data_IF_575821681788
#
_entry.id   IF_575821681788
#
_cell.length_a   1.000
_cell.length_b   1.000
_cell.length_c   1.000
_cell.angle_alpha   90.00
_cell.angle_beta   90.00
_cell.angle_gamma   90.00
#
_symmetry.space_group_name_H-M   'P 1'
#
loop_
_entity.id
_entity.type
_entity.pdbx_description
1 polymer ?
#
# COMPACT_ATOMS: atom_id res chain seq x y z
N UNK A 1 15.90 17.95 13.14
CA UNK A 1 14.65 18.90 12.69
C UNK A 1 13.92 18.55 11.46
N UNK A 2 12.59 18.08 12.02
CA UNK A 2 12.05 17.61 10.97
C UNK A 2 10.86 18.43 10.60
N UNK A 3 10.93 19.06 9.43
CA UNK A 3 10.11 19.72 8.82
C UNK A 3 8.80 18.91 8.45
N UNK A 4 7.19 19.69 8.08
CA UNK A 4 6.67 18.75 7.89
C UNK A 4 6.40 17.90 6.78
N UNK A 5 6.15 16.54 7.10
CA UNK A 5 6.36 15.40 6.06
C UNK A 5 5.48 16.08 4.61
N UNK A 6 6.15 15.46 3.03
CA UNK A 6 5.66 16.28 2.20
C UNK A 6 5.61 15.13 1.24
N UNK A 7 4.76 14.04 0.99
CA UNK A 7 4.86 12.78 -0.24
C UNK A 7 5.71 13.46 -0.75
N UNK A 8 7.46 12.74 -0.74
CA UNK A 8 7.96 12.79 -2.18
C UNK A 8 7.40 12.82 -3.28
N UNK A 9 8.40 13.82 -4.23
CA UNK A 9 7.93 14.32 -5.47
C UNK A 9 7.28 13.13 -6.56
N UNK A 10 8.46 12.27 -6.49
CA UNK A 10 7.87 10.90 -7.33
C UNK A 10 6.87 10.15 -7.50
N UNK A 11 5.99 10.76 -5.46
CA UNK A 11 5.00 9.58 -5.04
C UNK A 11 3.70 10.48 -6.15
N UNK A 12 3.79 11.88 -5.38
CA UNK A 12 3.22 12.87 -5.99
C UNK A 12 2.61 13.02 -7.18
N UNK A 13 4.00 12.76 -7.88
CA UNK A 13 3.25 12.52 -9.45
C UNK A 13 3.19 10.95 -10.16
N UNK A 14 2.48 10.01 -9.01
CA UNK A 14 1.98 8.54 -9.53
C UNK A 14 0.72 9.36 -10.70
N UNK A 15 0.58 8.25 -11.39
CA UNK A 15 -0.42 8.52 -12.43
C UNK A 15 -2.05 8.24 -12.30
N UNK A 16 -3.03 8.76 -12.53
CA UNK A 16 -4.18 8.24 -12.40
C UNK A 16 -4.21 7.35 -12.93
N UNK A 17 -4.69 6.24 -12.39
CA UNK A 17 -5.74 5.71 -10.64
C UNK A 17 -4.60 5.88 -9.62
N UNK A 18 -3.76 5.35 -9.69
CA UNK A 18 -2.41 5.33 -8.21
C UNK A 18 -2.67 6.28 -7.08
N UNK A 19 -2.63 7.12 -7.70
CA UNK A 19 -2.30 8.34 -6.72
C UNK A 19 -3.54 8.76 -5.97
N UNK A 20 -4.93 8.25 -6.26
CA UNK A 20 -6.06 8.70 -5.97
C UNK A 20 -6.52 8.22 -4.66
N UNK A 21 -6.78 8.81 -3.55
CA UNK A 21 -7.07 8.78 -2.03
C UNK A 21 -8.09 7.50 -1.44
N UNK A 22 -9.46 8.03 -2.72
CA UNK A 22 -10.31 7.30 -2.41
C UNK A 22 -10.14 5.76 -3.33
N UNK A 23 -10.46 4.48 -2.60
CA UNK A 23 -10.23 3.42 -3.02
C UNK A 23 -11.41 2.58 -3.78
N UNK A 24 -12.62 3.59 -3.78
CA UNK A 24 -13.91 3.46 -4.77
C UNK A 24 -13.71 3.91 -5.67
N UNK A 25 -13.04 5.50 -5.90
CA UNK A 25 -13.03 6.04 -7.20
C UNK A 25 -11.97 5.43 -7.93
N UNK A 26 -10.77 5.11 -7.06
CA UNK A 26 -9.68 4.18 -8.10
C UNK A 26 -9.88 2.76 -8.17
N UNK A 27 -11.10 1.88 -7.57
CA UNK A 27 -11.60 0.88 -8.16
C UNK A 27 -12.36 0.91 -9.04
N UNK A 28 -12.74 2.08 -9.32
CA UNK A 28 -14.00 2.27 -10.80
C UNK A 28 -12.65 2.57 -11.85
N UNK A 29 -11.66 3.75 -11.28
CA UNK A 29 -10.66 3.72 -12.90
C UNK A 29 -10.06 2.61 -13.10
N UNK A 30 -9.55 1.72 -12.43
CA UNK A 30 -8.71 0.34 -12.47
C UNK A 30 -9.97 -0.36 -13.51
N UNK A 31 -10.94 -0.59 -13.25
CA UNK A 31 -11.77 -1.32 -13.67
C UNK A 31 -11.62 -0.83 -15.35
N UNK A 32 -11.84 0.49 -15.83
CA UNK A 32 -11.89 0.57 -17.15
C UNK A 32 -10.93 1.21 -17.25
N UNK A 33 -9.33 0.53 -16.86
CA UNK A 33 -8.32 1.02 -17.43
C UNK A 33 -7.34 -0.21 -18.25
N UNK A 34 -7.50 0.36 -19.84
CA UNK A 34 -6.78 -0.80 -20.67
C UNK A 34 -5.48 -1.54 -20.49
N UNK A 35 -5.41 -2.65 -20.88
CA UNK A 35 -4.13 -3.27 -20.44
C UNK A 35 -2.88 -3.29 -21.85
N UNK A 36 -2.81 -1.51 -22.49
CA UNK A 36 -2.26 -1.40 -23.55
C UNK A 36 -1.04 -1.19 -22.81
N UNK A 37 0.86 -1.71 -23.83
CA UNK A 37 1.61 -1.42 -23.34
C UNK A 37 2.07 -0.31 -22.73
N UNK A 38 1.76 1.02 -22.33
CA UNK A 38 2.19 2.21 -21.72
C UNK A 38 1.45 1.98 -20.38
N UNK A 39 0.16 1.48 -20.34
CA UNK A 39 -0.30 1.13 -18.87
C UNK A 39 0.30 0.38 -18.14
N UNK A 40 1.03 -1.19 -18.32
CA UNK A 40 1.19 -2.21 -17.98
C UNK A 40 2.69 -1.20 -17.71
N UNK A 41 3.34 -0.59 -18.70
CA UNK A 41 4.96 -0.18 -18.06
C UNK A 41 4.74 1.06 -17.08
N UNK A 42 3.44 1.62 -17.10
CA UNK A 42 3.06 2.84 -15.70
C UNK A 42 3.06 2.16 -15.14
N UNK A 43 2.07 1.10 -14.79
CA UNK A 43 1.80 0.19 -13.47
C UNK A 43 2.98 -0.45 -12.88
N UNK A 44 3.56 -1.28 -13.67
CA UNK A 44 5.39 -1.67 -12.90
C UNK A 44 6.04 -0.41 -12.49
N UNK A 45 5.93 0.62 -13.01
CA UNK A 45 7.10 1.77 -12.36
C UNK A 45 6.20 2.53 -11.09
N UNK A 46 5.03 2.65 -11.01
CA UNK A 46 3.96 2.68 -10.10
C UNK A 46 4.35 1.89 -8.72
N UNK A 47 3.94 0.34 -8.71
CA UNK A 47 4.45 -0.38 -8.13
C UNK A 47 5.75 -0.47 -7.51
N UNK A 48 7.04 -0.19 -8.69
CA UNK A 48 8.29 -0.40 -7.92
C UNK A 48 8.34 1.23 -6.53
N UNK A 49 7.49 2.24 -7.12
CA UNK A 49 7.90 3.28 -6.55
C UNK A 49 7.17 3.10 -4.95
N UNK A 50 5.76 2.55 -4.97
CA UNK A 50 5.29 1.91 -4.01
C UNK A 50 5.62 1.18 -2.78
N UNK A 51 6.21 0.30 -3.61
CA UNK A 51 6.80 -0.95 -2.96
C UNK A 51 8.22 -0.62 -1.85
N UNK A 52 9.07 0.46 -2.42
CA UNK A 52 9.92 1.25 -2.10
C UNK A 52 9.59 1.95 -0.61
N UNK A 53 8.43 2.36 -0.99
CA UNK A 53 7.98 3.63 0.20
C UNK A 53 7.19 2.29 1.45
N UNK A 54 6.76 1.35 1.12
CA UNK A 54 6.12 0.81 1.99
C UNK A 54 6.90 -0.33 2.78
N UNK A 55 8.11 -0.83 2.49
CA UNK A 55 9.24 -1.19 3.15
C UNK A 55 10.32 -0.31 3.61
N UNK A 56 10.32 0.92 3.23
CA UNK A 56 10.98 2.23 3.59
C UNK A 56 10.16 2.25 5.18
N UNK A 57 9.04 2.62 5.25
CA UNK A 57 7.95 2.32 6.41
C UNK A 57 8.20 1.57 7.39
N UNK A 58 7.93 0.11 6.70
CA UNK A 58 8.03 -1.04 7.60
C UNK A 58 9.61 -1.06 8.19
N UNK A 59 10.65 -0.89 7.94
CA UNK A 59 12.01 -0.66 7.91
C UNK A 59 11.84 0.42 9.21
N UNK A 60 11.40 1.52 9.23
CA UNK A 60 11.53 2.28 10.13
C UNK A 60 10.31 2.29 11.47
N UNK A 61 9.24 1.88 11.09
CA UNK A 61 8.50 1.85 11.71
C UNK A 61 7.92 0.13 12.60
N UNK A 62 8.08 -0.31 11.60
CA UNK A 62 7.87 -2.00 12.05
C UNK A 62 6.30 -2.80 11.25
N UNK A 63 5.94 -3.45 11.84
CA UNK A 63 4.72 -4.20 11.11
C UNK A 63 3.57 -3.82 11.83
N UNK A 64 3.32 -2.66 12.67
CA UNK A 64 2.55 -2.28 13.32
C UNK A 64 2.69 -0.61 13.59
N UNK A 65 2.77 0.02 12.28
CA UNK A 65 2.73 1.88 12.26
C UNK A 65 2.71 2.37 13.39
N UNK A 66 3.40 2.66 14.29
CA UNK A 66 2.91 3.58 15.31
C UNK A 66 3.14 5.08 14.69
N UNK A 67 2.10 5.69 13.84
CA UNK A 67 2.31 6.98 13.60
C UNK A 67 2.89 8.55 15.02
N UNK A 68 2.82 7.52 15.81
CA UNK A 68 2.25 8.64 16.95
C UNK A 68 1.30 9.31 16.97
N UNK A 69 -0.09 8.57 16.54
CA UNK A 69 -0.89 9.42 16.77
C UNK A 69 -1.89 8.80 17.87
N UNK A 70 -2.63 8.90 18.77
CA UNK A 70 -3.47 8.75 19.90
C UNK A 70 -4.77 7.52 19.03
N UNK A 71 -4.72 6.15 19.82
CA UNK A 71 -5.28 5.52 19.48
C UNK A 71 -6.95 5.89 18.91
N UNK A 72 -7.29 6.66 20.00
CA UNK A 72 -8.86 7.23 19.48
C UNK A 72 -8.57 8.16 18.52
N UNK A 73 -7.81 8.33 17.42
CA UNK A 73 -7.93 8.96 16.27
C UNK A 73 -8.13 8.31 15.10
N UNK A 74 -7.47 6.47 15.78
CA UNK A 74 -7.75 5.50 14.95
C UNK A 74 -8.71 4.84 14.93
N UNK A 75 -9.54 4.90 16.34
CA UNK A 75 -10.72 3.72 16.58
C UNK A 75 -12.12 4.23 16.37
N UNK A 76 -12.17 5.76 16.60
CA UNK A 76 -13.05 6.41 16.76
C UNK A 76 -13.69 7.72 15.61
N UNK A 77 -12.54 7.97 15.31
CA UNK A 77 -12.56 9.54 14.72
C UNK A 77 -12.15 9.17 13.24
N UNK A 78 -10.85 7.65 13.12
CA UNK A 78 -10.21 7.90 11.56
C UNK A 78 -11.27 7.55 10.37
N UNK A 79 -12.78 6.71 10.75
CA UNK A 79 -13.71 6.60 9.95
C UNK A 79 -14.68 7.58 9.77
N UNK A 80 -14.77 8.55 10.84
CA UNK A 80 -15.22 9.43 10.32
C UNK A 80 -15.12 10.50 9.57
N UNK A 81 -13.39 10.75 10.12
CA UNK A 81 -12.86 12.06 9.22
C UNK A 81 -12.23 11.64 8.13
N UNK A 82 -11.57 9.92 7.80
CA UNK A 82 -11.18 9.70 6.37
C UNK A 82 -12.36 9.86 5.21
N UNK A 83 -13.34 10.97 5.38
CA UNK A 83 -14.58 10.89 4.22
C UNK A 83 -14.12 12.69 3.99
N UNK A 84 -13.63 13.60 4.82
CA UNK A 84 -13.16 14.72 5.17
C UNK A 84 -11.51 14.63 4.44
N UNK A 85 -10.60 13.83 4.88
CA UNK A 85 -9.61 13.47 4.56
C UNK A 85 -9.09 13.77 2.96
N UNK A 86 -10.31 12.51 2.15
CA UNK A 86 -9.95 12.41 0.74
C UNK A 86 -10.97 13.04 0.31
N UNK A 87 -11.89 14.13 0.83
CA UNK A 87 -12.24 15.36 0.29
C UNK A 87 -11.69 16.67 -0.28
N UNK A 88 -10.52 16.56 0.55
CA UNK A 88 -9.48 18.03 1.26
C UNK A 88 -8.27 17.29 0.53
N UNK A 89 -8.00 15.89 0.50
CA UNK A 89 -6.70 15.45 0.01
C UNK A 89 -7.23 14.61 -1.28
N UNK A 90 -7.94 14.72 -1.95
CA UNK A 90 -8.38 13.39 -3.08
C UNK A 90 -7.54 12.89 -3.51
N UNK A 91 -5.78 13.14 -4.15
CA UNK A 91 -4.70 12.88 -4.60
C UNK A 91 -3.53 12.54 -3.53
N UNK A 92 -2.47 11.75 -3.88
CA UNK A 92 -1.91 11.98 -3.00
C UNK A 92 -0.37 13.03 -3.37
N UNK A 93 -1.02 13.77 -4.00
CA UNK A 93 -0.40 15.31 -5.00
C UNK A 93 -1.32 16.12 -3.54
N UNK A 94 -2.10 16.13 -3.18
CA UNK A 94 -2.92 16.95 -2.45
C UNK A 94 -1.99 16.92 -0.58
N UNK A 95 -1.14 16.10 -0.24
CA UNK A 95 -0.94 15.91 0.52
C UNK A 95 0.38 16.63 1.26
N UNK A 96 -0.38 18.02 1.73
CA UNK A 96 0.52 19.09 1.65
C UNK A 96 0.33 19.23 3.33
N UNK A 97 1.39 19.77 3.88
CA UNK A 97 1.53 20.30 5.52
C UNK A 97 0.31 21.72 5.59
N UNK A 98 0.16 22.31 4.41
CA UNK A 98 -0.82 23.38 4.30
C UNK A 98 -2.17 22.94 4.81
N UNK A 99 -2.52 21.91 3.20
CA UNK A 99 -3.96 20.79 3.60
C UNK A 99 -3.91 20.27 4.46
N UNK A 100 -2.84 19.17 5.16
CA UNK A 100 -3.02 18.67 6.55
C UNK A 100 -3.78 19.88 7.66
N UNK A 101 -2.70 20.66 7.73
CA UNK A 101 -2.96 21.38 8.86
C UNK A 101 -4.89 22.47 8.55
N UNK A 102 -4.57 22.76 7.27
CA UNK A 102 -6.16 23.53 6.97
C UNK A 102 -7.32 22.20 7.43
N UNK A 103 -6.90 21.13 6.95
CA UNK A 103 -8.18 19.92 7.48
C UNK A 103 -8.01 20.01 9.17
N UNK A 104 -7.26 19.57 9.27
CA UNK A 104 -6.78 19.77 11.15
C UNK A 104 -7.93 20.88 11.63
N UNK A 105 -7.66 21.76 11.59
CA UNK A 105 -8.58 23.22 12.37
C UNK A 105 -9.96 22.99 11.89
N UNK A 106 -10.57 22.44 10.71
CA UNK A 106 -11.28 22.18 10.05
C UNK A 106 -12.39 21.18 10.78
N UNK A 107 -11.64 20.01 10.99
CA UNK A 107 -12.30 18.81 11.40
C UNK A 107 -11.94 17.83 12.49
N UNK A 108 -10.58 17.96 12.92
CA UNK A 108 -9.90 17.88 14.34
C UNK A 108 -10.94 18.16 15.45
N UNK A 109 -11.51 17.41 16.24
CA UNK A 109 -11.77 18.10 17.85
C UNK A 109 -10.24 17.60 18.29
N UNK A 110 -9.49 18.74 18.73
CA UNK A 110 -8.09 18.35 19.65
C UNK A 110 -8.39 17.96 20.67
N UNK A 111 -9.18 18.10 21.56
CA UNK A 111 -9.76 17.89 23.33
C UNK A 111 -10.06 16.11 23.23
N UNK A 112 -11.00 16.09 22.11
CA UNK A 112 -11.16 14.71 22.18
C UNK A 112 -10.02 13.21 21.68
N UNK A 113 -9.17 14.16 20.68
CA UNK A 113 -8.46 13.51 20.35
C UNK A 113 -6.60 13.56 20.95
N UNK A 114 -6.72 14.45 21.38
CA UNK A 114 -5.07 14.45 21.62
C UNK A 114 -5.00 15.17 23.26
N UNK A 115 -6.62 15.39 24.05
CA UNK A 115 -6.40 15.82 25.72
C UNK A 115 -5.70 16.87 25.46
N UNK A 116 -6.18 17.87 24.57
CA UNK A 116 -5.29 18.97 24.59
C UNK A 116 -5.92 20.00 23.55
N UNK A 117 -5.92 21.87 23.72
CA UNK A 117 -6.40 22.40 23.59
C UNK A 117 -5.48 23.20 22.55
N UNK A 118 -6.26 23.55 21.30
CA UNK A 118 -5.17 24.56 19.89
C UNK A 118 -6.29 24.46 19.24
N UNK A 119 -6.14 25.91 18.30
CA UNK A 119 -6.82 26.51 17.67
C UNK A 119 -6.16 26.47 16.42
N UNK A 120 -4.69 26.09 16.00
CA UNK A 120 -3.92 25.66 15.10
C UNK A 120 -3.25 24.80 15.26
N UNK A 121 -3.36 23.53 14.60
CA UNK A 121 -2.49 22.37 14.77
C UNK A 121 -0.96 22.21 15.38
N UNK A 122 -0.41 21.73 16.21
CA UNK A 122 0.81 21.83 16.01
C UNK A 122 1.94 20.88 15.00
N UNK A 123 2.72 21.41 14.28
CA UNK A 123 3.43 21.28 13.19
C UNK A 123 4.43 19.85 13.34
N UNK A 124 4.16 18.99 14.24
CA UNK A 124 4.33 17.83 14.29
C UNK A 124 3.30 17.23 14.02
N UNK A 125 1.80 17.20 14.79
CA UNK A 125 -0.05 16.41 14.72
C UNK A 125 0.07 16.62 12.65
N UNK A 126 0.17 17.14 12.36
CA UNK A 126 0.48 17.76 10.93
C UNK A 126 1.21 16.94 10.33
N UNK A 127 2.33 16.53 10.51
CA UNK A 127 3.65 15.94 10.27
C UNK A 127 2.91 14.66 10.19
N UNK A 128 2.79 13.95 11.60
CA UNK A 128 1.76 12.48 11.87
C UNK A 128 0.49 12.48 10.60
N UNK A 129 -0.18 13.09 10.62
CA UNK A 129 -1.43 12.65 10.43
C UNK A 129 -1.07 12.69 8.46
N UNK A 130 0.08 13.65 7.82
CA UNK A 130 0.27 13.83 6.73
C UNK A 130 0.69 12.41 6.68
N UNK A 131 1.73 11.75 7.13
CA UNK A 131 2.43 10.42 6.54
C UNK A 131 1.74 9.50 6.37
N UNK A 132 0.79 9.18 8.04
CA UNK A 132 -0.25 8.22 8.32
C UNK A 132 -1.27 8.20 6.58
N UNK A 133 -1.89 9.53 6.67
CA UNK A 133 -2.40 9.78 5.33
C UNK A 133 -2.57 9.32 4.17
N UNK A 134 -0.69 9.80 3.69
CA UNK A 134 0.05 9.02 2.21
C UNK A 134 0.15 7.56 2.57
N UNK A 135 0.75 6.82 3.90
CA UNK A 135 0.67 5.73 4.12
C UNK A 135 -0.75 4.61 3.46
N UNK A 136 -1.64 5.39 4.23
CA UNK A 136 -2.86 4.82 3.53
C UNK A 136 -3.28 4.68 2.03
N UNK A 137 -2.97 5.74 1.35
CA UNK A 137 -3.50 5.86 0.49
C UNK A 137 -2.76 4.84 -0.58
N UNK A 138 -1.12 5.35 -0.22
CA UNK A 138 0.18 4.62 -0.95
C UNK A 138 -0.13 2.86 -0.40
N UNK A 139 -0.44 2.49 0.33
CA UNK A 139 -1.10 1.09 0.61
C UNK A 139 -1.89 0.44 -0.18
N UNK A 140 -3.53 1.29 -0.61
CA UNK A 140 -4.35 1.13 -1.16
C UNK A 140 -3.55 1.14 -2.45
N UNK A 141 -3.12 2.03 -3.14
CA UNK A 141 -2.56 1.63 -4.79
C UNK A 141 -1.61 0.90 -5.08
N UNK A 142 -0.98 -0.04 -3.90
CA UNK A 142 0.27 -0.89 -4.07
C UNK A 142 -1.20 -2.41 -4.16
N UNK A 143 -2.51 -2.32 -3.09
CA UNK A 143 -3.42 -3.09 -3.49
C UNK A 143 -3.31 -3.09 -4.84
N UNK A 144 -4.50 -1.91 -5.00
CA UNK A 144 -5.05 -1.60 -6.79
C UNK A 144 -4.04 -2.03 -7.78
N UNK A 145 -2.70 -1.54 -7.48
CA UNK A 145 -1.58 -2.51 -8.73
C UNK A 145 -1.45 -3.39 -8.68
N UNK A 146 -1.34 -4.34 -7.84
CA UNK A 146 -0.86 -5.96 -7.38
C UNK A 146 -1.88 -6.59 -8.17
N UNK A 147 -3.81 -6.21 -7.89
CA UNK A 147 -4.95 -6.41 -8.23
C UNK A 147 -5.05 -6.57 -10.11
N UNK A 148 -4.64 -5.21 -9.77
CA UNK A 148 -4.88 -5.15 -11.74
C UNK A 148 -3.63 -6.13 -12.23
N UNK A 149 -3.12 -5.89 -12.03
CA UNK A 149 -1.53 -6.39 -13.23
C UNK A 149 -1.69 -8.09 -12.70
N UNK A 150 -2.13 -8.62 -11.87
CA UNK A 150 -2.71 -9.55 -11.68
C UNK A 150 -4.15 -10.51 -12.50
N UNK A 151 -4.91 -9.67 -12.73
CA UNK A 151 -6.23 -9.75 -13.57
C UNK A 151 -5.56 -9.53 -15.51
N UNK A 152 -4.39 -8.16 -15.24
CA UNK A 152 -4.01 -8.11 -16.64
C UNK A 152 -3.09 -10.09 -17.07
N UNK A 153 -2.73 -10.27 -15.95
CA UNK A 153 -2.61 -12.49 -16.40
C UNK A 153 -1.27 -12.13 -17.32
N UNK A 154 -1.24 -13.28 -17.77
CA UNK A 154 -0.22 -14.16 -18.44
C UNK A 154 -0.92 -13.77 -20.21
N UNK A 155 -1.91 -13.43 -20.33
CA UNK A 155 -2.45 -13.46 -21.81
C UNK A 155 -2.17 -12.11 -21.78
N UNK A 156 -1.54 -11.06 -22.04
CA UNK A 156 -1.43 -9.68 -21.87
C UNK A 156 -0.13 -8.73 -21.00
N UNK A 157 0.31 -10.01 -20.19
CA UNK A 157 1.82 -9.56 -19.95
C UNK A 157 3.07 -10.62 -20.77
N UNK A 158 3.79 -10.10 -21.10
CA UNK A 158 4.70 -11.18 -21.72
C UNK A 158 5.64 -11.77 -20.72
N UNK A 159 6.64 -12.57 -21.16
CA UNK A 159 7.34 -13.30 -19.77
C UNK A 159 8.50 -12.83 -19.27
N UNK A 160 8.81 -11.66 -20.07
CA UNK A 160 9.72 -11.05 -19.14
C UNK A 160 9.11 -9.75 -18.22
N UNK A 161 7.94 -9.00 -18.84
CA UNK A 161 6.84 -8.28 -17.75
C UNK A 161 6.09 -9.08 -16.85
N UNK A 162 6.07 -10.28 -16.67
CA UNK A 162 5.64 -11.00 -15.27
C UNK A 162 7.14 -11.54 -14.74
N UNK A 163 7.48 -12.23 -15.10
CA UNK A 163 8.70 -12.12 -14.69
C UNK A 163 9.55 -11.24 -13.78
N UNK A 164 9.25 -9.66 -13.84
CA UNK A 164 9.76 -8.68 -13.85
C UNK A 164 9.01 -8.44 -12.11
N UNK A 165 7.34 -8.58 -12.69
CA UNK A 165 6.89 -7.92 -11.63
C UNK A 165 6.44 -9.35 -10.30
N UNK A 166 6.48 -10.04 -10.88
CA UNK A 166 7.24 -11.66 -9.99
C UNK A 166 8.37 -11.21 -9.14
N UNK A 167 9.25 -10.92 -9.27
CA UNK A 167 10.95 -10.43 -9.05
C UNK A 167 10.74 -8.91 -7.95
N UNK A 168 9.77 -8.49 -8.65
CA UNK A 168 9.33 -7.35 -7.32
C UNK A 168 8.79 -7.17 -6.63
N UNK A 169 7.77 -8.35 -6.70
CA UNK A 169 6.88 -8.61 -5.23
C UNK A 169 7.81 -9.83 -4.30
N UNK A 170 8.86 -10.99 -4.99
CA UNK A 170 9.54 -11.50 -4.26
C UNK A 170 10.10 -10.86 -3.32
N UNK A 171 11.01 -9.66 -3.72
CA UNK A 171 11.76 -9.07 -3.26
C UNK A 171 11.49 -7.91 -2.19
N UNK A 172 10.18 -7.55 -2.20
CA UNK A 172 9.70 -6.29 -1.24
C UNK A 172 8.95 -6.74 -0.56
N UNK A 173 8.09 -8.68 -0.44
CA UNK A 173 7.32 -8.89 0.22
C UNK A 173 7.39 -9.34 1.35
N UNK A 174 9.07 -9.90 1.67
CA UNK A 174 9.51 -10.36 3.42
C UNK A 174 9.64 -8.47 3.95
N UNK A 175 10.08 -7.77 3.00
CA UNK A 175 10.02 -6.40 4.17
C UNK A 175 8.72 -5.50 3.94
N UNK A 176 7.49 -5.95 3.66
CA UNK A 176 6.20 -5.36 3.59
C UNK A 176 5.50 -5.81 4.70
N UNK A 177 4.68 -4.64 5.28
CA UNK A 177 3.37 -5.35 6.40
C UNK A 177 2.71 -6.37 6.00
N UNK A 178 2.49 -7.40 7.13
CA UNK A 178 2.09 -8.86 6.54
C UNK A 178 0.63 -8.67 6.02
N UNK A 179 -0.39 -7.37 6.55
CA UNK A 179 -1.69 -7.57 5.85
C UNK A 179 -1.73 -6.99 4.37
N UNK A 180 -0.20 -6.95 3.69
CA UNK A 180 0.22 -6.51 2.43
C UNK A 180 0.47 -7.79 1.43
N UNK A 181 0.75 -8.74 2.59
CA UNK A 181 1.94 -10.30 2.10
C UNK A 181 0.14 -10.99 1.45
N UNK A 182 -0.98 -10.42 2.24
CA UNK A 182 -2.36 -11.09 1.54
C UNK A 182 -2.90 -11.16 0.36
N UNK A 183 -1.76 -10.37 -0.23
CA UNK A 183 -2.22 -10.07 -1.97
C UNK A 183 -1.32 -10.16 -2.31
N UNK A 184 -0.18 -9.95 -2.04
CA UNK A 184 1.20 -10.11 -2.56
C UNK A 184 1.42 -11.36 -2.92
N UNK A 185 1.64 -12.50 -1.95
CA UNK A 185 2.02 -14.14 -2.42
C UNK A 185 0.88 -14.46 -2.88
N UNK A 186 0.06 -14.39 -2.96
CA UNK A 186 -0.88 -15.52 -3.93
C UNK A 186 -0.73 -14.65 -5.38
N UNK A 187 -0.82 -13.43 -5.59
CA UNK A 187 -0.14 -12.67 -6.82
C UNK A 187 1.46 -13.34 -7.74
N UNK A 188 2.46 -13.33 -6.68
CA UNK A 188 3.50 -14.39 -7.39
C UNK A 188 2.89 -15.61 -7.96
N UNK A 189 2.14 -16.47 -7.43
CA UNK A 189 1.45 -17.68 -8.04
C UNK A 189 0.97 -17.54 -8.53
N UNK A 190 0.04 -16.65 -8.80
CA UNK A 190 -0.98 -16.44 -10.12
C UNK A 190 0.09 -16.23 -11.32
N UNK A 191 1.15 -15.14 -11.48
CA UNK A 191 1.86 -14.98 -12.12
C UNK A 191 3.03 -15.44 -12.91
N UNK A 192 3.64 -16.08 -11.57
CA UNK A 192 5.00 -16.73 -11.51
C UNK A 192 4.80 -18.52 -11.90
N UNK A 193 3.74 -19.08 -11.51
CA UNK A 193 3.14 -20.70 -11.50
C UNK A 193 4.16 -21.28 -10.25
N UNK A 194 3.33 -22.45 -10.38
CA UNK A 194 3.83 -23.51 -9.66
C UNK A 194 5.31 -23.69 -9.13
N UNK A 195 6.47 -23.09 -10.21
CA UNK A 195 7.29 -23.24 -10.22
C UNK A 195 8.55 -22.47 -9.09
N UNK A 196 7.64 -21.67 -8.84
CA UNK A 196 7.59 -20.51 -7.34
C UNK A 196 7.71 -21.30 -5.78
N UNK A 197 7.17 -22.68 -5.86
CA UNK A 197 6.98 -23.26 -4.99
C UNK A 197 8.34 -22.93 -3.74
N UNK A 198 9.77 -23.53 -4.56
CA UNK A 198 11.05 -22.99 -3.71
C UNK A 198 10.71 -21.66 -2.89
N UNK A 199 10.14 -20.72 -3.92
CA UNK A 199 10.06 -19.25 -2.63
C UNK A 199 9.28 -19.03 -1.41
N UNK A 200 7.78 -19.82 -1.82
CA UNK A 200 6.84 -20.11 -0.97
C UNK A 200 7.43 -21.05 0.76
N UNK A 201 8.41 -22.16 0.15
CA UNK A 201 8.75 -22.84 0.98
C UNK A 201 9.55 -21.79 2.31
N UNK A 202 10.55 -21.33 1.48
CA UNK A 202 11.73 -20.28 2.61
C UNK A 202 10.56 -19.48 3.45
N UNK A 203 10.03 -18.72 2.59
CA UNK A 203 9.24 -17.64 3.74
C UNK A 203 8.12 -18.41 4.39
N UNK A 204 7.33 -19.50 4.32
CA UNK A 204 7.02 -20.13 5.35
C UNK A 204 7.73 -20.54 6.93
N UNK A 205 9.06 -20.59 6.34
CA UNK A 205 10.24 -21.08 7.08
C UNK A 205 10.94 -19.96 7.55
N UNK A 206 10.80 -18.92 7.53
CA UNK A 206 11.78 -17.52 7.48
C UNK A 206 11.18 -16.78 9.21
N UNK A 207 12.09 -17.55 10.40
CA UNK A 207 11.79 -16.75 11.14
C UNK A 207 11.57 -15.56 11.77
N UNK A 208 12.10 -15.10 10.98
CA UNK A 208 12.41 -13.50 11.28
C UNK A 208 10.90 -12.25 10.56
N UNK A 209 10.09 -13.16 10.13
CA UNK A 209 8.81 -12.89 9.31
C UNK A 209 7.51 -13.11 10.22
N UNK A 210 6.72 -12.30 10.15
CA UNK A 210 5.34 -12.03 10.60
C UNK A 210 4.44 -13.54 10.79
N UNK A 211 3.92 -13.92 11.38
CA UNK A 211 3.35 -15.32 11.62
C UNK A 211 2.13 -15.53 10.47
N UNK A 212 0.89 -14.84 10.01
CA UNK A 212 0.59 -14.11 9.24
C UNK A 212 0.91 -14.54 7.72
N UNK A 213 2.29 -13.52 7.77
CA UNK A 213 2.88 -13.45 6.23
C UNK A 213 3.65 -15.53 6.27
N UNK A 214 3.82 -15.87 6.66
CA UNK A 214 4.51 -17.46 7.21
C UNK A 214 3.44 -18.22 7.06
N UNK A 215 1.89 -17.88 7.26
CA UNK A 215 0.60 -18.83 7.35
C UNK A 215 0.37 -18.82 5.93
N UNK A 216 0.37 -17.61 5.46
CA UNK A 216 0.18 -17.68 3.92
C UNK A 216 0.99 -17.85 2.96
N UNK A 217 2.24 -17.66 2.92
CA UNK A 217 3.38 -18.47 2.36
C UNK A 217 3.23 -19.84 2.50
N UNK A 218 2.82 -20.54 3.44
CA UNK A 218 2.84 -21.93 4.20
C UNK A 218 1.35 -22.88 3.00
N UNK A 219 0.14 -21.73 3.44
CA UNK A 219 -1.57 -21.67 2.70
C UNK A 219 -0.99 -22.05 1.04
N UNK A 220 -0.08 -21.40 0.28
CA UNK A 220 0.28 -21.50 -0.89
C UNK A 220 0.72 -22.67 -1.34
N UNK A 221 1.93 -22.49 -0.67
CA UNK A 221 3.16 -24.16 -1.12
C UNK A 221 2.20 -25.08 -0.65
N UNK A 222 1.77 -25.49 -0.19
CA UNK A 222 0.80 -26.62 0.51
C UNK A 222 -0.58 -26.85 -1.06
N UNK A 223 -0.96 -25.54 -1.27
CA UNK A 223 -1.90 -25.51 -2.51
C UNK A 223 -1.16 -26.20 -3.68
N UNK A 224 -0.17 -25.83 -3.79
CA UNK A 224 0.86 -26.38 -5.12
C UNK A 224 1.07 -27.80 -5.19
N UNK A 225 1.49 -28.58 -4.04
CA UNK A 225 1.35 -30.45 -3.89
C UNK A 225 0.28 -30.86 -4.01
N UNK A 226 -1.26 -30.22 -3.85
CA UNK A 226 -2.33 -30.93 -3.67
C UNK A 226 -2.67 -30.66 -5.08
N UNK A 227 -2.44 -29.35 -6.37
CA UNK A 227 -2.99 -29.15 -7.22
C UNK A 227 -2.27 -30.36 -8.22
N UNK A 228 -3.80 -31.23 -8.53
CA UNK A 228 -2.88 -32.59 -9.46
C UNK A 228 -2.61 -31.92 -10.65
N UNK A 229 -1.60 -32.88 -11.34
CA UNK A 229 -1.09 -32.92 -12.63
C UNK A 229 -1.82 -32.38 -13.78
N UNK A 230 -1.41 -31.87 -14.40
CA UNK A 230 -2.30 -31.81 -15.88
C UNK A 230 -2.17 -33.22 -16.66
N UNK A 231 -3.56 -33.52 -17.08
CA UNK A 231 -3.50 -34.74 -17.72
C UNK A 231 -2.70 -34.53 -19.08
#
# INVERSE_FOLDING_TARGET
MTGPWVAPELLAALPVPWRLADPVERGRATRELPPDPQQRAEAVRALELCLAYLVDVKDRYGDETDWGLPRAFFDDYWFILYARLKQSMPTLADVTPEKVRDWAEAYLDAEDVFDATWTTPPDEVVDRVGRSWAFFILQGATESLVRWLRQVGPEHLDESERARVVDLLKEATPRLQWRLTIITIPTILDLGGPDEKGYFDRLANEPGLHEKTRAEAESVSSFIDRAPEPI
#
